data_IF_724224105877
#
_entry.id   IF_724224105877
#
_cell.length_a   1.000
_cell.length_b   1.000
_cell.length_c   1.000
_cell.angle_alpha   90.00
_cell.angle_beta   90.00
_cell.angle_gamma   90.00
#
_symmetry.space_group_name_H-M   'P 1'
#
loop_
_entity.id
_entity.type
_entity.pdbx_description
1 polymer ?
#
# COMPACT_ATOMS: atom_id res chain seq x y z
N UNK A 1 11.81 0.32 0.20
CA UNK A 1 12.86 -1.06 -0.79
C UNK A 1 12.51 -2.22 0.16
N UNK A 2 12.80 -2.25 1.35
CA UNK A 2 12.13 -3.69 2.53
C UNK A 2 11.57 -3.97 2.33
N UNK A 3 10.24 -3.14 2.57
CA UNK A 3 8.93 -3.12 2.63
C UNK A 3 8.13 -4.17 1.20
N UNK A 4 8.49 -3.86 0.23
CA UNK A 4 8.19 -4.12 -1.05
C UNK A 4 9.15 -5.24 -1.03
N UNK A 5 10.81 -5.67 -0.58
CA UNK A 5 10.71 -7.34 -0.60
C UNK A 5 10.31 -8.01 0.38
N UNK A 6 9.99 -7.91 1.34
CA UNK A 6 8.58 -8.30 1.83
C UNK A 6 7.35 -8.94 1.52
N UNK A 7 6.35 -8.16 0.06
CA UNK A 7 5.40 -8.38 0.04
C UNK A 7 5.55 -9.04 -1.80
N UNK A 8 7.24 -8.88 -2.35
CA UNK A 8 8.01 -9.90 -2.88
C UNK A 8 7.90 -10.78 -2.86
N UNK A 9 8.75 -11.42 -1.81
CA UNK A 9 8.41 -12.85 -1.63
C UNK A 9 7.00 -13.79 -1.32
N UNK A 10 6.19 -12.99 -1.01
CA UNK A 10 4.90 -13.15 -0.19
C UNK A 10 3.73 -13.35 -1.96
N UNK A 11 4.51 -11.97 -2.73
CA UNK A 11 2.76 -12.10 -3.59
C UNK A 11 4.01 -12.20 -5.44
N UNK A 12 5.29 -12.63 -5.17
CA UNK A 12 5.90 -12.67 -6.61
C UNK A 12 6.51 -10.66 -6.70
N UNK A 13 7.32 -10.48 -7.39
CA UNK A 13 7.91 -9.09 -7.61
C UNK A 13 6.48 -8.34 -8.59
N UNK A 14 6.29 -8.54 -9.52
CA UNK A 14 5.31 -7.84 -10.35
C UNK A 14 4.01 -7.75 -9.58
N UNK A 15 3.67 -8.57 -8.74
CA UNK A 15 1.69 -8.59 -8.52
C UNK A 15 2.32 -7.77 -7.09
N UNK A 16 3.33 -7.86 -6.71
CA UNK A 16 3.60 -7.31 -5.35
C UNK A 16 3.74 -5.37 -5.13
N UNK A 17 4.61 -4.88 -6.72
CA UNK A 17 4.45 -3.62 -6.63
C UNK A 17 3.32 -2.88 -7.41
N UNK A 18 2.48 -4.32 -8.26
CA UNK A 18 1.67 -3.31 -8.87
C UNK A 18 0.19 -3.43 -7.56
N UNK A 19 0.09 -4.34 -6.40
CA UNK A 19 -0.50 -4.58 -5.52
C UNK A 19 -0.38 -3.16 -4.13
N UNK A 20 0.84 -3.00 -3.99
CA UNK A 20 1.23 -1.42 -3.85
C UNK A 20 0.83 -0.56 -4.16
N UNK A 21 1.00 -0.70 -5.40
CA UNK A 21 0.38 0.51 -6.21
C UNK A 21 -0.87 0.78 -6.26
N UNK A 22 -1.84 -0.02 -6.59
CA UNK A 22 -2.82 -0.29 -5.93
C UNK A 22 -3.90 0.01 -4.78
N UNK A 23 -3.18 -0.02 -3.79
CA UNK A 23 -3.26 0.11 -2.19
C UNK A 23 -3.19 1.19 -2.05
N UNK A 24 -1.82 2.42 -2.53
CA UNK A 24 -1.47 3.46 -2.76
C UNK A 24 -2.78 4.23 -3.27
N UNK A 25 -3.17 3.81 -4.19
CA UNK A 25 -3.92 4.80 -5.33
C UNK A 25 -5.35 4.59 -4.49
N UNK A 26 -5.70 3.65 -3.88
CA UNK A 26 -7.21 3.71 -2.97
C UNK A 26 -6.63 4.58 -1.92
N UNK A 27 -5.65 4.28 -1.19
CA UNK A 27 -5.35 5.48 -0.11
C UNK A 27 -5.29 7.13 -0.56
N UNK A 28 -5.00 7.17 -1.72
CA UNK A 28 -5.10 8.20 -1.97
C UNK A 28 -6.50 9.03 -2.16
N UNK A 29 -7.35 8.11 -2.69
CA UNK A 29 -9.01 8.28 -3.06
C UNK A 29 -9.47 8.55 -1.47
N UNK A 30 -9.23 7.57 -0.75
CA UNK A 30 -10.04 7.63 0.50
C UNK A 30 -9.55 9.05 1.19
N UNK A 31 -8.54 9.76 1.34
CA UNK A 31 -7.91 10.85 1.28
C UNK A 31 -8.41 11.85 1.13
N UNK A 32 -8.53 12.10 -0.52
CA UNK A 32 -9.39 13.17 -1.50
C UNK A 32 -10.77 12.87 -0.82
N UNK A 33 -11.71 12.26 -0.46
CA UNK A 33 -12.64 12.07 -0.14
C UNK A 33 -13.43 12.84 1.49
N UNK A 34 -12.15 12.83 2.16
CA UNK A 34 -12.28 12.81 3.09
C UNK A 34 -11.58 14.28 3.93
N UNK A 35 -10.65 15.20 2.33
CA UNK A 35 -10.37 16.49 2.79
C UNK A 35 -10.68 17.22 1.55
N UNK A 36 -10.50 17.96 1.69
CA UNK A 36 -10.38 19.72 0.63
C UNK A 36 -8.96 19.85 -0.22
N UNK A 37 -9.06 19.89 -1.77
CA UNK A 37 -8.04 19.83 -2.18
C UNK A 37 -6.94 20.15 -2.31
N UNK A 38 -6.02 20.81 -1.58
CA UNK A 38 -5.40 21.85 -0.97
C UNK A 38 -3.43 21.30 -1.08
N UNK A 39 -3.66 19.87 -1.60
CA UNK A 39 -1.87 19.29 -1.59
C UNK A 39 -1.73 18.99 -3.01
N UNK A 40 -0.03 19.62 -2.78
CA UNK A 40 0.54 19.48 -4.00
C UNK A 40 1.43 17.84 -3.86
N UNK A 41 1.44 17.83 -3.12
CA UNK A 41 2.43 16.15 -2.48
C UNK A 41 1.67 15.15 -1.75
N UNK A 42 1.11 14.11 -2.44
CA UNK A 42 0.74 12.61 -1.29
C UNK A 42 1.35 11.69 -2.72
N UNK A 43 2.07 10.96 -1.94
CA UNK A 43 2.71 9.80 -2.79
C UNK A 43 3.79 8.92 -2.12
N UNK A 44 4.88 9.10 -1.32
CA UNK A 44 6.02 8.40 -0.58
C UNK A 44 5.48 7.77 0.55
N UNK A 45 5.02 8.50 1.41
CA UNK A 45 4.98 8.01 2.94
C UNK A 45 3.33 6.98 2.60
N UNK A 46 2.21 7.50 1.87
CA UNK A 46 1.10 6.52 1.32
C UNK A 46 1.19 5.26 0.80
N UNK A 47 2.42 5.06 0.44
CA UNK A 47 2.45 3.60 -0.39
C UNK A 47 3.45 2.68 0.65
N UNK A 48 3.91 3.71 1.58
CA UNK A 48 4.74 3.03 2.59
C UNK A 48 3.18 2.37 3.70
N UNK A 49 2.80 3.17 4.15
CA UNK A 49 1.76 2.94 4.85
C UNK A 49 0.60 1.94 4.37
N UNK A 50 0.21 1.83 2.85
CA UNK A 50 -0.21 1.13 2.13
C UNK A 50 0.08 -0.14 2.04
N UNK A 51 1.91 -0.14 1.78
CA UNK A 51 2.24 -1.69 1.89
C UNK A 51 2.03 -2.44 3.30
N UNK A 52 2.34 -1.36 4.19
CA UNK A 52 2.40 -2.07 5.67
C UNK A 52 1.04 -2.56 5.93
N UNK A 53 -0.02 -2.06 5.44
CA UNK A 53 -1.67 -1.91 5.58
C UNK A 53 -1.72 -4.10 4.88
N UNK A 54 -1.15 -3.88 3.59
CA UNK A 54 -1.07 -5.00 2.91
C UNK A 54 -1.00 -6.32 3.84
N UNK A 55 0.51 -6.15 4.14
CA UNK A 55 1.31 -7.33 4.60
C UNK A 55 0.45 -7.11 6.38
N UNK A 56 0.28 -6.99 6.90
CA UNK A 56 -0.60 -6.59 8.16
C UNK A 56 -1.89 -7.37 8.17
N UNK A 57 -2.45 -6.94 7.26
CA UNK A 57 -3.57 -7.90 6.88
C UNK A 57 -3.88 -8.97 6.23
N UNK A 58 -2.35 -9.19 5.07
CA UNK A 58 -2.46 -10.72 4.82
C UNK A 58 -1.74 -11.90 5.47
N UNK A 59 -0.86 -10.90 6.53
CA UNK A 59 -0.14 -12.11 7.60
C UNK A 59 -1.43 -12.57 8.53
N UNK A 60 -2.03 -11.58 9.01
CA UNK A 60 -3.34 -11.76 9.94
C UNK A 60 -4.11 -12.86 9.83
N UNK A 61 -4.58 -12.65 7.96
CA UNK A 61 -5.52 -13.82 7.53
C UNK A 61 -5.28 -14.89 7.46
N UNK A 62 -3.67 -15.17 7.21
CA UNK A 62 -2.87 -16.57 6.94
C UNK A 62 -2.04 -17.04 8.21
N UNK A 63 -1.21 -16.24 9.36
CA UNK A 63 -1.11 -16.79 10.55
C UNK A 63 -2.79 -17.68 11.43
N UNK A 64 -3.56 -17.32 11.05
CA UNK A 64 -4.92 -17.53 11.70
C UNK A 64 -4.93 -19.40 12.04
N UNK A 65 -3.92 -19.88 11.11
CA UNK A 65 -4.40 -21.31 10.97
C UNK A 65 -2.89 -22.53 11.70
N UNK A 66 -2.50 -22.02 12.84
CA UNK A 66 -1.27 -22.38 13.34
C UNK A 66 -1.37 -22.37 14.53
N UNK A 67 -1.85 -23.27 15.25
CA UNK A 67 -2.19 -23.63 16.53
C UNK A 67 -1.64 -23.27 17.78
N UNK A 68 -0.87 -21.95 18.28
CA UNK A 68 0.11 -21.83 19.42
C UNK A 68 0.00 -20.13 19.79
N UNK A 69 0.19 -19.68 21.41
CA UNK A 69 -0.83 -18.40 21.28
C UNK A 69 -0.51 -17.20 20.68
N UNK A 70 -1.50 -16.84 19.84
CA UNK A 70 -1.66 -16.53 18.26
C UNK A 70 -2.04 -14.69 18.37
N UNK A 71 -1.87 -14.15 19.15
CA UNK A 71 -2.56 -12.95 19.61
C UNK A 71 -1.56 -12.10 19.01
N UNK A 72 -0.26 -11.56 19.61
CA UNK A 72 0.88 -11.13 19.45
C UNK A 72 1.55 -10.97 17.64
N UNK A 73 1.48 -12.24 17.38
CA UNK A 73 1.78 -12.18 16.14
C UNK A 73 0.85 -11.91 15.08
N UNK A 74 -0.08 -12.31 15.30
CA UNK A 74 -1.74 -11.21 14.48
C UNK A 74 -1.97 -9.70 14.90
N UNK A 75 -1.17 -9.28 15.55
CA UNK A 75 -1.65 -8.21 16.06
C UNK A 75 -0.53 -7.70 16.20
N UNK A 76 0.21 -7.87 16.45
CA UNK A 76 1.71 -6.96 16.24
C UNK A 76 2.07 -6.12 14.88
N UNK A 77 1.91 -6.34 13.29
CA UNK A 77 2.01 -5.83 12.57
C UNK A 77 1.01 -4.72 12.13
N UNK A 78 -0.10 -5.00 12.62
CA UNK A 78 -0.85 -3.66 13.15
C UNK A 78 -0.77 -3.13 14.31
N UNK A 79 -0.56 -3.17 15.70
CA UNK A 79 -0.01 -2.50 16.08
C UNK A 79 1.15 -1.78 15.99
N UNK A 80 2.34 -2.63 15.03
CA UNK A 80 3.17 -1.56 14.82
C UNK A 80 2.82 -0.69 13.68
N UNK A 81 2.12 -1.23 13.02
CA UNK A 81 1.60 -0.15 11.79
C UNK A 81 1.11 1.26 12.48
N UNK A 82 -0.08 0.86 13.26
CA UNK A 82 -0.53 2.03 14.48
C UNK A 82 0.47 2.70 15.68
N UNK A 83 1.71 2.21 15.98
CA UNK A 83 2.26 2.54 16.77
C UNK A 83 3.23 3.51 16.06
N UNK A 84 3.97 2.89 14.93
CA UNK A 84 4.67 3.89 14.01
C UNK A 84 3.76 5.33 13.48
N UNK A 85 2.48 5.01 13.25
CA UNK A 85 1.04 6.19 12.68
C UNK A 85 1.57 6.89 13.95
N UNK A 86 0.93 6.33 14.96
CA UNK A 86 1.04 7.23 15.90
C UNK A 86 2.55 7.96 16.53
N UNK A 87 3.66 7.50 15.96
CA UNK A 87 5.14 8.18 16.63
C UNK A 87 5.41 9.14 15.42
N UNK A 88 4.94 8.39 14.16
CA UNK A 88 4.84 9.52 12.72
C UNK A 88 4.36 11.06 12.92
N UNK A 89 3.09 10.79 13.41
CA UNK A 89 1.77 11.61 13.57
C UNK A 89 2.11 13.04 14.76
N UNK A 90 2.85 12.78 15.41
CA UNK A 90 2.75 13.37 16.42
C UNK A 90 3.59 14.83 16.68
N UNK A 91 3.90 15.09 15.10
CA UNK A 91 4.90 15.85 14.91
C UNK A 91 4.34 16.87 14.16
N UNK A 92 3.54 17.17 13.41
CA UNK A 92 2.80 18.31 12.90
C UNK A 92 1.71 17.98 12.14
N UNK A 93 0.30 18.79 12.06
CA UNK A 93 -0.55 18.73 10.94
C UNK A 93 -1.57 17.83 10.98
N UNK A 94 -2.45 17.50 11.74
CA UNK A 94 -3.84 16.61 11.48
C UNK A 94 -4.12 16.04 10.27
N UNK A 95 -3.77 16.59 9.46
CA UNK A 95 -3.64 16.40 8.07
C UNK A 95 -2.86 15.29 7.57
N UNK A 96 -1.59 15.50 8.06
CA UNK A 96 -0.83 14.18 7.09
C UNK A 96 -1.12 12.76 7.88
N UNK A 97 -1.80 12.64 9.09
CA UNK A 97 -2.16 11.30 10.01
C UNK A 97 -3.16 11.23 8.98
N UNK A 98 -4.49 11.79 8.66
CA UNK A 98 -5.29 11.26 7.87
C UNK A 98 -4.78 10.65 6.57
N UNK A 99 -3.92 11.38 5.89
CA UNK A 99 -3.19 10.60 4.59
C UNK A 99 -2.62 9.03 4.77
N UNK A 100 -1.99 9.42 6.30
CA UNK A 100 -1.29 8.05 6.50
C UNK A 100 -2.43 6.70 6.59
N UNK A 101 -3.43 7.16 7.39
CA UNK A 101 -4.20 6.26 7.48
C UNK A 101 -4.82 5.66 6.47
N UNK A 102 -5.32 6.55 6.08
CA UNK A 102 -6.32 6.22 4.56
C UNK A 102 -5.40 5.36 3.50
N UNK A 103 -4.15 5.68 3.36
CA UNK A 103 -2.87 4.90 3.05
C UNK A 103 -2.75 3.47 3.70
N UNK A 104 -2.62 3.24 4.83
CA UNK A 104 -3.14 1.83 5.61
C UNK A 104 -4.12 1.03 5.43
N UNK A 105 -5.49 1.86 5.35
CA UNK A 105 -6.48 0.95 5.01
C UNK A 105 -6.32 0.83 3.75
N UNK A 106 -6.38 1.57 2.55
CA UNK A 106 -5.92 0.97 1.23
C UNK A 106 -5.13 -0.40 1.11
N UNK A 107 -4.08 -0.42 1.88
CA UNK A 107 -3.41 -1.74 2.30
C UNK A 107 -3.94 -2.94 2.77
N UNK A 108 -5.00 -2.95 3.67
CA UNK A 108 -5.64 -3.17 4.53
C UNK A 108 -6.40 -4.00 3.50
N UNK A 109 -7.28 -3.21 2.58
CA UNK A 109 -8.44 -3.70 1.95
C UNK A 109 -7.50 -4.61 0.86
N UNK A 110 -6.69 -4.57 0.41
CA UNK A 110 -5.63 -4.98 -1.42
C UNK A 110 -5.36 -6.27 -0.29
N UNK A 111 -4.77 -6.37 1.17
CA UNK A 111 -4.32 -7.46 1.80
C UNK A 111 -5.19 -8.68 2.10
N UNK A 112 -6.63 -7.93 2.28
CA UNK A 112 -7.87 -8.87 2.07
C UNK A 112 -7.89 -9.33 1.27
N UNK A 113 -8.08 -8.82 0.69
CA UNK A 113 -8.34 -9.82 -1.03
C UNK A 113 -7.57 -10.52 -1.64
N UNK A 114 -6.30 -10.28 -1.55
CA UNK A 114 -4.78 -11.62 -1.88
C UNK A 114 -4.92 -12.76 -0.51
N UNK A 115 -5.80 -12.20 0.50
CA UNK A 115 -5.53 -12.99 1.30
C UNK A 115 -7.19 -14.43 0.87
N UNK A 116 -8.21 -13.75 0.35
CA UNK A 116 -9.07 -13.81 0.03
C UNK A 116 -9.21 -14.93 -0.92
N UNK A 117 -8.61 -14.63 -2.08
CA UNK A 117 -8.51 -14.77 -3.68
C UNK A 117 -6.98 -14.71 -3.27
N UNK A 118 -6.07 -16.29 -3.94
CA UNK A 118 -4.97 -16.49 -4.01
C UNK A 118 -4.45 -16.79 -5.07
N UNK A 119 -5.05 -15.52 -5.76
CA UNK A 119 -4.62 -16.05 -7.41
C UNK A 119 -2.94 -15.40 -7.28
N UNK A 120 -2.75 -14.20 -6.88
CA UNK A 120 -1.30 -14.11 -6.80
C UNK A 120 -0.54 -15.37 -6.52
N UNK A 121 -0.22 -15.90 -5.72
CA UNK A 121 0.25 -17.88 -5.13
C UNK A 121 -0.10 -18.39 -6.40
N UNK A 122 -0.54 -18.53 -7.56
CA UNK A 122 -0.94 -19.74 -8.62
C UNK A 122 -0.67 -18.39 -9.34
N UNK A 123 -0.15 -17.28 -9.74
CA UNK A 123 0.80 -17.01 -10.67
C UNK A 123 1.65 -17.20 -11.42
N UNK A 124 1.67 -17.58 -12.73
CA UNK A 124 2.68 -17.98 -13.34
C UNK A 124 3.65 -16.84 -13.90
N UNK A 125 4.89 -16.69 -14.33
CA UNK A 125 6.02 -15.75 -14.91
C UNK A 125 5.33 -14.76 -16.06
N UNK A 126 4.15 -15.27 -16.91
CA UNK A 126 3.60 -14.06 -17.87
C UNK A 126 2.89 -13.20 -16.75
N UNK A 127 2.34 -13.77 -16.15
CA UNK A 127 1.21 -12.95 -15.22
C UNK A 127 1.93 -11.57 -13.98
N UNK A 128 3.24 -12.43 -13.33
CA UNK A 128 4.14 -11.40 -13.08
C UNK A 128 4.40 -10.39 -13.71
N UNK A 129 5.13 -10.85 -15.19
CA UNK A 129 5.90 -9.59 -15.72
C UNK A 129 4.74 -8.42 -16.15
N UNK A 130 3.58 -9.38 -16.53
CA UNK A 130 2.30 -7.91 -17.02
C UNK A 130 1.53 -6.99 -15.83
N UNK A 131 1.43 -7.83 -14.63
CA UNK A 131 1.15 -6.23 -13.23
C UNK A 131 2.60 -6.06 -13.13
N UNK A 132 3.95 -6.62 -13.71
CA UNK A 132 4.95 -5.70 -12.92
C UNK A 132 5.35 -4.85 -14.31
N UNK A 133 4.80 -4.95 -15.50
CA UNK A 133 4.94 -3.97 -16.75
C UNK A 133 3.74 -2.83 -16.30
N UNK A 134 2.49 -3.10 -16.09
CA UNK A 134 1.38 -2.24 -15.67
C UNK A 134 1.74 -1.39 -15.01
N UNK A 135 2.63 -2.30 -13.50
CA UNK A 135 2.79 -1.06 -12.14
C UNK A 135 3.80 -0.09 -12.45
N UNK A 136 4.61 -0.05 -13.33
CA UNK A 136 5.77 0.45 -14.38
C UNK A 136 4.84 1.95 -15.03
N UNK A 137 4.54 1.08 -16.03
CA UNK A 137 3.33 2.06 -17.10
C UNK A 137 2.66 3.05 -16.90
N UNK A 138 2.06 2.61 -15.32
CA UNK A 138 1.11 3.53 -14.64
C UNK A 138 1.64 4.44 -13.70
N UNK A 139 3.11 3.87 -12.88
CA UNK A 139 4.18 5.38 -12.86
C UNK A 139 4.74 6.27 -13.86
N UNK A 140 5.39 5.29 -15.15
CA UNK A 140 5.72 6.30 -15.90
C UNK A 140 4.72 7.34 -16.32
N UNK A 141 3.43 6.81 -16.48
CA UNK A 141 2.34 7.70 -17.60
C UNK A 141 1.79 9.00 -16.43
N UNK A 142 1.84 8.26 -15.03
CA UNK A 142 1.37 9.95 -14.16
C UNK A 142 2.62 10.48 -14.14
N UNK A 143 3.60 10.29 -14.32
CA UNK A 143 5.03 10.95 -14.51
C UNK A 143 4.80 11.73 -15.76
N UNK A 144 5.13 11.58 -16.76
CA UNK A 144 4.66 11.98 -18.32
C UNK A 144 3.46 13.08 -17.96
N UNK A 145 2.33 12.92 -17.16
CA UNK A 145 1.30 13.83 -17.23
C UNK A 145 1.49 15.07 -16.48
N UNK A 146 2.33 14.30 -15.29
CA UNK A 146 3.07 15.45 -14.28
C UNK A 146 3.94 16.70 -15.26
N UNK A 147 4.69 16.35 -16.03
CA UNK A 147 5.98 16.89 -16.35
C UNK A 147 4.99 17.81 -17.86
N UNK A 148 4.16 17.32 -18.24
CA UNK A 148 3.87 17.86 -20.02
C UNK A 148 2.35 18.87 -19.02
N UNK A 149 1.95 18.50 -17.90
CA UNK A 149 0.65 19.27 -17.27
C UNK A 149 1.35 20.66 -17.08
N UNK A 150 2.98 20.55 -15.85
CA UNK A 150 4.06 21.64 -15.91
C UNK A 150 3.95 22.71 -16.81
N UNK A 151 4.68 22.37 -18.23
CA UNK A 151 4.92 23.01 -19.33
C UNK A 151 3.90 23.54 -20.03
N UNK A 152 2.39 23.53 -19.85
CA UNK A 152 1.45 23.76 -20.19
C UNK A 152 0.82 25.53 -19.49
N UNK A 153 1.63 25.75 -18.67
CA UNK A 153 1.44 27.02 -17.55
C UNK A 153 2.35 27.90 -17.45
N UNK A 154 3.31 27.98 -18.44
CA UNK A 154 4.48 29.06 -18.76
C UNK A 154 4.01 29.96 -19.85
#
# INVERSE_FOLDING_TARGET
VFFGYFAGQMLGPGIAWLSVLTAAILGNVLNGLLMPPTRSSLGASTAVFATLGLVAAWSWRRGATGGRPQWARRWAPLVAGIALLGFTGTGGENTDVLAHLAGFAGGVLVGIAHARWPIAQRAGPRAQLIAGVTALLTVLTAWGWAILGTSGVS
#
